data_IF_759508103354
#
_entry.id   IF_759508103354
#
_cell.length_a   1.000
_cell.length_b   1.000
_cell.length_c   1.000
_cell.angle_alpha   90.00
_cell.angle_beta   90.00
_cell.angle_gamma   90.00
#
_symmetry.space_group_name_H-M   'P 1'
#
loop_
_entity.id
_entity.type
_entity.pdbx_description
1 polymer ?
#
# COMPACT_ATOMS: atom_id res chain seq x y z
N UNK A 1 -11.11 39.92 -14.78
CA UNK A 1 -11.35 39.52 -13.05
C UNK A 1 -11.62 38.42 -13.00
N UNK A 2 -12.50 37.79 -13.40
CA UNK A 2 -12.79 36.44 -13.15
C UNK A 2 -11.70 35.48 -12.84
N UNK A 3 -10.82 35.54 -14.10
CA UNK A 3 -9.55 34.45 -14.12
C UNK A 3 -8.47 34.25 -13.27
N UNK A 4 -8.17 35.47 -13.35
CA UNK A 4 -7.03 35.77 -12.05
C UNK A 4 -7.55 34.90 -9.96
N UNK A 5 -9.04 35.51 -9.99
CA UNK A 5 -9.27 34.59 -8.79
C UNK A 5 -9.61 33.00 -8.50
N UNK A 6 -9.56 32.33 -10.23
CA UNK A 6 -9.79 30.74 -10.11
C UNK A 6 -8.39 30.75 -10.00
N UNK A 7 -7.43 31.28 -10.29
CA UNK A 7 -5.91 31.16 -10.46
C UNK A 7 -5.40 31.20 -8.96
N UNK A 8 -5.86 31.81 -8.35
CA UNK A 8 -5.45 32.46 -6.59
C UNK A 8 -6.08 31.05 -6.34
N UNK A 9 -7.19 30.71 -6.34
CA UNK A 9 -8.21 29.58 -5.71
C UNK A 9 -7.69 27.99 -5.81
N UNK A 10 -7.43 28.10 -7.13
CA UNK A 10 -6.08 26.84 -7.39
C UNK A 10 -4.69 26.70 -6.73
N UNK A 11 -4.60 27.72 -6.76
CA UNK A 11 -2.76 27.67 -6.18
C UNK A 11 -2.78 27.51 -4.70
N UNK A 12 -3.99 27.90 -4.14
CA UNK A 12 -4.18 28.05 -2.47
C UNK A 12 -4.59 26.69 -2.27
N UNK A 13 -6.00 25.88 -3.16
CA UNK A 13 -5.58 24.41 -3.02
C UNK A 13 -4.98 23.45 -3.17
N UNK A 14 -3.95 23.77 -4.37
CA UNK A 14 -2.74 23.19 -4.81
C UNK A 14 -1.89 22.89 -3.37
N UNK A 15 -1.60 24.19 -2.76
CA UNK A 15 -0.55 24.29 -1.68
C UNK A 15 -1.18 24.11 -0.59
N UNK A 16 -2.24 24.04 0.30
CA UNK A 16 -3.03 22.99 1.08
C UNK A 16 -3.00 21.71 1.05
N UNK A 17 -3.30 21.13 -0.29
CA UNK A 17 -3.66 19.35 -0.25
C UNK A 17 -1.57 19.04 -0.55
N UNK A 18 -0.81 19.90 -0.91
CA UNK A 18 0.05 19.60 -1.28
C UNK A 18 1.23 19.16 0.45
N UNK A 19 0.71 20.22 1.02
CA UNK A 19 1.28 20.10 2.75
C UNK A 19 1.07 19.21 3.56
N UNK A 20 -0.82 18.95 3.77
CA UNK A 20 -1.33 17.98 4.62
C UNK A 20 -0.90 16.72 4.26
N UNK A 21 -0.40 16.20 2.25
CA UNK A 21 -0.26 15.13 1.94
C UNK A 21 1.56 14.73 2.62
N UNK A 22 2.39 15.80 2.63
CA UNK A 22 3.51 15.84 3.37
C UNK A 22 3.80 15.68 4.41
N UNK A 23 2.82 16.34 5.45
CA UNK A 23 2.71 16.22 6.71
C UNK A 23 2.34 14.95 6.92
N UNK A 24 0.94 14.20 6.44
CA UNK A 24 0.89 12.82 6.94
C UNK A 24 1.60 12.04 6.14
N UNK A 25 2.42 11.81 5.70
CA UNK A 25 3.44 10.92 5.22
C UNK A 25 5.00 11.43 5.92
N UNK A 26 5.52 12.56 6.61
CA UNK A 26 6.04 12.70 7.61
C UNK A 26 5.69 12.04 8.54
N UNK A 27 4.27 12.36 9.33
CA UNK A 27 4.21 12.01 10.44
C UNK A 27 4.02 10.20 10.46
N UNK A 28 3.65 9.67 9.16
CA UNK A 28 3.63 7.86 8.73
C UNK A 28 5.30 7.38 8.81
N UNK A 29 5.85 8.08 8.52
CA UNK A 29 7.24 7.90 8.79
C UNK A 29 8.04 8.00 9.80
N UNK A 30 7.71 9.23 10.51
CA UNK A 30 8.10 10.00 12.06
C UNK A 30 7.41 8.27 13.00
N UNK A 31 6.34 7.57 13.01
CA UNK A 31 5.77 6.92 13.92
C UNK A 31 6.85 5.79 13.69
N UNK A 32 6.61 5.32 12.41
CA UNK A 32 7.53 4.32 12.19
C UNK A 32 9.13 4.14 12.71
N UNK A 33 9.75 5.42 12.89
CA UNK A 33 11.01 5.39 13.03
C UNK A 33 11.24 5.97 14.73
N UNK A 34 10.51 6.07 15.29
CA UNK A 34 9.65 6.52 16.63
C UNK A 34 9.59 5.04 17.44
N UNK A 35 8.44 4.51 16.65
CA UNK A 35 8.14 2.59 17.12
C UNK A 35 9.55 1.70 17.23
N UNK A 36 10.88 2.04 16.41
CA UNK A 36 11.75 1.43 16.06
C UNK A 36 12.50 0.85 17.56
N UNK A 37 12.76 1.68 18.38
CA UNK A 37 13.49 1.73 19.56
C UNK A 37 13.15 0.60 20.40
N UNK A 38 11.11 0.90 20.34
CA UNK A 38 10.02 -0.29 20.74
C UNK A 38 10.13 -1.64 20.49
N UNK A 39 10.02 -1.75 19.49
CA UNK A 39 10.32 -2.60 18.80
C UNK A 39 12.02 -3.42 19.09
N UNK A 40 12.76 -3.31 18.79
CA UNK A 40 14.20 -3.42 19.17
C UNK A 40 14.00 -3.75 21.18
N UNK A 41 13.52 -2.99 21.75
CA UNK A 41 13.51 -3.47 23.31
C UNK A 41 12.60 -4.95 23.24
N UNK A 42 11.33 -4.62 22.75
CA UNK A 42 10.42 -5.97 22.54
C UNK A 42 10.55 -7.55 21.96
N UNK A 43 11.41 -7.50 20.90
CA UNK A 43 11.88 -8.49 20.03
C UNK A 43 13.38 -8.87 20.27
N UNK A 44 14.28 -9.94 20.13
CA UNK A 44 15.17 -10.35 20.04
C UNK A 44 16.11 -9.62 19.21
N UNK A 45 17.37 -9.55 18.73
CA UNK A 45 18.17 -9.27 17.68
C UNK A 45 17.31 -10.02 16.30
N UNK A 46 17.67 -11.28 16.33
CA UNK A 46 17.19 -12.17 15.45
C UNK A 46 15.66 -12.23 15.02
N UNK A 47 14.44 -12.12 15.54
CA UNK A 47 13.49 -11.76 15.86
C UNK A 47 13.01 -10.07 14.98
N UNK A 48 13.68 -9.11 15.01
CA UNK A 48 14.05 -8.09 14.72
C UNK A 48 14.46 -8.22 13.06
N UNK A 49 15.66 -9.17 12.96
CA UNK A 49 15.90 -9.40 11.83
C UNK A 49 15.43 -10.04 11.13
N UNK A 50 14.11 -10.71 11.21
CA UNK A 50 13.45 -11.83 10.41
C UNK A 50 11.97 -10.58 10.26
N UNK A 51 11.64 -9.98 10.67
CA UNK A 51 10.50 -8.66 10.86
C UNK A 51 11.34 -7.99 9.27
N UNK A 52 12.68 -7.14 9.51
CA UNK A 52 13.39 -6.27 8.60
C UNK A 52 13.50 -7.15 7.43
N UNK A 53 13.41 -8.66 7.60
CA UNK A 53 14.21 -9.48 6.10
C UNK A 53 12.63 -9.37 5.28
N UNK A 54 11.38 -9.83 6.14
CA UNK A 54 10.44 -9.79 5.37
C UNK A 54 9.42 -8.11 4.95
N UNK A 55 9.31 -7.37 5.59
CA UNK A 55 9.41 -5.85 5.28
C UNK A 55 10.26 -5.32 3.99
N UNK A 56 11.50 -6.36 3.51
CA UNK A 56 12.22 -6.01 2.66
C UNK A 56 11.64 -7.06 1.02
N UNK A 57 11.35 -8.19 1.60
CA UNK A 57 10.18 -8.99 0.73
C UNK A 57 9.17 -8.42 0.53
N UNK A 58 8.31 -7.91 1.27
CA UNK A 58 7.25 -7.08 0.92
C UNK A 58 7.53 -5.83 -0.07
N UNK A 59 8.35 -5.04 0.51
CA UNK A 59 9.01 -4.10 -1.19
C UNK A 59 8.88 -4.57 -2.38
N UNK A 60 9.83 -5.96 -2.82
CA UNK A 60 10.02 -6.72 -3.74
C UNK A 60 8.81 -7.05 -4.21
N UNK A 61 7.92 -7.53 -3.46
CA UNK A 61 6.84 -8.48 -3.92
C UNK A 61 5.84 -7.36 -4.36
N UNK A 62 5.21 -6.28 -3.86
CA UNK A 62 4.24 -5.43 -4.40
C UNK A 62 4.71 -4.75 -5.53
N UNK A 63 6.40 -4.05 -5.36
CA UNK A 63 6.73 -3.25 -6.63
C UNK A 63 6.85 -4.84 -8.09
N UNK A 64 7.22 -5.60 -7.89
CA UNK A 64 7.21 -6.57 -9.05
C UNK A 64 5.66 -7.25 -8.95
N UNK A 65 5.06 -7.66 -8.44
CA UNK A 65 3.88 -8.31 -8.62
C UNK A 65 2.44 -7.26 -9.31
N UNK A 66 2.64 -6.02 -8.88
CA UNK A 66 1.65 -5.08 -9.65
C UNK A 66 2.15 -4.55 -10.29
N UNK A 67 3.56 -4.50 -11.38
CA UNK A 67 4.22 -4.24 -12.65
C UNK A 67 4.14 -2.84 -12.36
N UNK A 68 4.49 -2.17 -11.02
CA UNK A 68 4.33 -1.11 -10.94
C UNK A 68 3.33 0.27 -11.76
N UNK A 69 2.28 -0.80 -11.88
CA UNK A 69 0.79 0.33 -12.86
C UNK A 69 0.65 1.25 -12.45
N UNK A 70 0.39 1.62 -10.92
CA UNK A 70 0.06 2.80 -10.14
C UNK A 70 0.83 3.95 -10.59
N UNK A 71 2.10 3.98 -11.18
CA UNK A 71 2.48 5.16 -11.85
C UNK A 71 2.44 5.86 -12.91
N UNK A 72 1.89 4.97 -14.02
CA UNK A 72 0.93 5.46 -15.23
C UNK A 72 -0.42 6.61 -14.76
N UNK A 73 -1.04 6.22 -13.54
CA UNK A 73 -1.93 7.17 -12.52
C UNK A 73 -1.50 8.56 -13.01
N UNK A 74 -0.12 9.00 -12.87
CA UNK A 74 0.40 10.40 -12.59
C UNK A 74 0.41 11.24 -13.92
N UNK A 75 0.37 10.21 -15.02
CA UNK A 75 0.44 10.79 -16.53
C UNK A 75 -1.02 10.89 -16.83
N UNK A 76 -1.51 9.73 -16.51
CA UNK A 76 -2.79 9.43 -17.17
C UNK A 76 -3.78 10.68 -17.16
N UNK A 77 -3.86 11.71 -15.88
CA UNK A 77 -4.95 12.38 -15.83
C UNK A 77 -4.71 13.51 -16.73
N UNK A 78 -3.74 13.60 -17.51
CA UNK A 78 -3.93 15.03 -18.66
C UNK A 78 -4.22 14.24 -19.99
N UNK A 79 -4.38 12.73 -20.20
CA UNK A 79 -4.74 12.16 -21.40
C UNK A 79 -6.39 11.66 -21.33
N UNK A 80 -6.35 11.10 -20.01
CA UNK A 80 -7.59 11.00 -19.93
C UNK A 80 -8.82 11.74 -18.70
N UNK A 81 -8.43 12.87 -18.57
CA UNK A 81 -9.46 14.09 -18.17
C UNK A 81 -11.04 13.67 -17.86
N UNK A 82 -11.38 13.25 -18.60
CA UNK A 82 -12.84 12.85 -18.71
C UNK A 82 -13.35 12.04 -17.74
N UNK A 83 -12.37 10.62 -18.46
CA UNK A 83 -12.89 9.33 -17.51
C UNK A 83 -11.61 9.13 -16.78
N UNK A 84 -10.90 9.40 -16.35
CA UNK A 84 -9.73 9.54 -15.05
C UNK A 84 -10.29 8.18 -14.21
N UNK A 85 -11.08 8.44 -13.28
CA UNK A 85 -11.53 7.39 -12.45
C UNK A 85 -11.87 5.69 -13.08
N UNK A 86 -12.08 5.70 -14.33
CA UNK A 86 -12.70 4.77 -15.09
C UNK A 86 -11.14 3.78 -14.99
N UNK A 87 -9.95 4.78 -15.79
CA UNK A 87 -8.96 4.67 -15.91
C UNK A 87 -7.95 4.14 -15.24
N UNK A 88 -8.18 4.67 -14.16
CA UNK A 88 -7.64 4.55 -12.69
C UNK A 88 -7.79 2.93 -12.46
N UNK A 89 -9.40 2.75 -11.89
CA UNK A 89 -10.22 1.42 -11.76
C UNK A 89 -9.86 0.25 -12.98
N UNK A 90 -9.60 0.10 -14.12
CA UNK A 90 -9.05 -0.38 -15.22
C UNK A 90 -7.97 -0.99 -14.63
N UNK A 91 -6.81 0.05 -14.61
CA UNK A 91 -5.29 -0.05 -14.88
C UNK A 91 -5.51 -1.06 -13.12
N UNK A 92 -6.25 -0.38 -12.05
CA UNK A 92 -5.79 -1.18 -10.53
C UNK A 92 -6.54 -2.75 -10.89
N UNK A 93 -7.40 -2.75 -11.76
CA UNK A 93 -8.09 -4.43 -12.00
C UNK A 93 -6.86 -5.27 -12.66
N UNK A 94 -6.54 -4.25 -13.71
CA UNK A 94 -4.69 -4.97 -14.24
C UNK A 94 -3.82 -5.54 -13.21
N UNK A 95 -3.83 -4.75 -12.13
CA UNK A 95 -2.62 -4.92 -11.33
C UNK A 95 -3.19 -6.30 -10.46
N UNK A 96 -4.22 -6.61 -10.18
CA UNK A 96 -4.81 -7.38 -9.01
C UNK A 96 -4.58 -8.99 -10.04
N UNK A 97 -4.86 -8.88 -11.29
CA UNK A 97 -4.68 -10.15 -12.47
C UNK A 97 -3.47 -10.33 -12.27
N UNK A 98 -2.64 -9.10 -12.56
CA UNK A 98 -1.22 -9.73 -12.63
C UNK A 98 -0.59 -10.13 -11.25
N UNK A 99 -0.94 -9.31 -10.03
CA UNK A 99 -0.75 -9.86 -8.51
C UNK A 99 -1.13 -11.23 -8.46
N UNK A 100 -2.17 -12.04 -8.73
CA UNK A 100 -2.82 -13.18 -9.09
C UNK A 100 -2.29 -13.69 -9.61
N UNK A 101 -1.49 -14.00 -10.89
CA UNK A 101 -0.71 -14.87 -11.41
C UNK A 101 0.58 -14.81 -11.31
N UNK A 102 1.26 -14.35 -10.77
CA UNK A 102 2.84 -14.27 -10.01
C UNK A 102 1.85 -14.40 -8.66
N UNK A 103 1.01 -14.61 -8.10
CA UNK A 103 0.50 -15.54 -6.37
C UNK A 103 0.10 -16.94 -7.03
N UNK A 104 -0.54 -17.02 -7.93
CA UNK A 104 -0.60 -18.58 -8.63
C UNK A 104 0.79 -19.61 -8.79
N UNK A 105 1.99 -18.42 -9.50
CA UNK A 105 2.85 -18.84 -9.55
C UNK A 105 4.04 -19.31 -8.33
N UNK A 106 4.00 -18.49 -7.71
CA UNK A 106 4.50 -18.69 -6.00
C UNK A 106 3.67 -19.99 -5.39
N UNK A 107 2.22 -19.75 -5.58
CA UNK A 107 1.83 -21.33 -4.82
C UNK A 107 2.28 -22.36 -5.69
N UNK A 108 2.65 -22.47 -6.42
CA UNK A 108 3.21 -23.92 -7.28
C UNK A 108 4.27 -24.19 -6.24
N UNK A 109 5.29 -22.95 -6.47
CA UNK A 109 7.11 -22.91 -5.65
C UNK A 109 6.65 -22.90 -4.52
N UNK A 110 5.43 -23.23 -4.06
CA UNK A 110 5.37 -22.79 -2.44
C UNK A 110 6.61 -22.55 -1.24
N UNK A 111 7.11 -23.88 -1.14
CA UNK A 111 8.26 -24.58 -0.32
C UNK A 111 9.45 -23.54 -0.84
N UNK A 112 9.85 -23.91 -2.32
CA UNK A 112 10.79 -23.30 -2.44
C UNK A 112 10.70 -21.59 -1.97
N UNK A 113 9.87 -20.47 -2.79
CA UNK A 113 9.74 -19.37 -2.10
C UNK A 113 9.85 -19.35 -0.61
N UNK A 114 9.21 -20.26 0.20
CA UNK A 114 9.12 -20.01 1.75
C UNK A 114 10.91 -20.21 2.17
N UNK A 115 11.47 -21.20 1.73
CA UNK A 115 12.68 -21.25 2.08
C UNK A 115 13.27 -20.45 1.70
N UNK A 116 13.86 -19.71 0.04
CA UNK A 116 14.21 -18.84 -0.30
C UNK A 116 14.08 -17.65 0.10
N UNK A 117 12.71 -17.10 1.14
CA UNK A 117 12.54 -15.89 1.62
C UNK A 117 12.96 -16.32 3.40
N UNK A 118 13.32 -17.11 3.69
CA UNK A 118 12.42 -17.08 5.10
C UNK A 118 11.64 -17.09 5.75
N UNK A 119 10.05 -16.70 5.00
CA UNK A 119 8.87 -17.09 5.49
C UNK A 119 7.87 -18.48 5.70
N UNK A 120 7.57 -18.10 6.92
CA UNK A 120 6.42 -19.40 7.59
C UNK A 120 5.04 -18.99 6.44
N UNK A 121 4.25 -19.89 7.01
CA UNK A 121 2.75 -20.00 6.42
C UNK A 121 2.39 -18.34 6.25
N UNK A 122 2.44 -17.99 7.57
CA UNK A 122 1.33 -17.12 8.23
C UNK A 122 1.74 -15.57 7.27
N UNK A 123 3.71 -15.57 7.11
CA UNK A 123 3.97 -14.41 6.68
C UNK A 123 3.67 -14.50 4.93
N UNK A 124 4.06 -15.50 4.92
CA UNK A 124 3.56 -16.09 3.03
C UNK A 124 2.42 -15.21 2.53
N UNK A 125 0.99 -16.19 3.53
CA UNK A 125 -0.02 -15.49 3.22
C UNK A 125 -0.11 -14.16 3.10
N UNK A 126 0.15 -13.45 3.97
CA UNK A 126 0.21 -12.05 4.89
C UNK A 126 1.20 -11.21 3.87
N UNK A 127 1.91 -11.79 3.03
CA UNK A 127 2.68 -10.74 2.24
C UNK A 127 1.46 -10.75 1.01
N UNK A 128 0.90 -11.71 0.42
CA UNK A 128 0.25 -11.74 -0.41
C UNK A 128 -1.00 -10.70 -0.58
N UNK A 129 -1.43 -11.14 0.46
CA UNK A 129 -2.90 -10.36 1.00
C UNK A 129 -2.47 -8.65 1.21
N UNK A 130 -1.25 -8.79 1.65
CA UNK A 130 -0.77 -7.02 1.43
C UNK A 130 -0.41 -6.11 0.44
N UNK A 131 0.10 -7.26 -0.50
CA UNK A 131 0.43 -6.59 -1.56
C UNK A 131 -0.72 -6.50 -2.49
N UNK A 132 -1.75 -7.20 -2.39
CA UNK A 132 -3.35 -6.78 -2.83
C UNK A 132 -3.55 -5.24 -2.57
N UNK A 133 -3.83 -5.52 -0.95
CA UNK A 133 -4.50 -4.43 -0.40
C UNK A 133 -3.63 -2.93 -0.40
N UNK A 134 -2.41 -3.25 -0.41
CA UNK A 134 -1.17 -1.61 -0.67
C UNK A 134 -1.20 -1.47 -1.71
N UNK A 135 -1.35 -2.21 -3.05
CA UNK A 135 -1.43 -1.93 -4.75
C UNK A 135 -2.36 -0.98 -4.20
N UNK A 136 -3.46 -1.04 -3.75
CA UNK A 136 -4.98 -0.20 -4.00
C UNK A 136 -4.69 1.02 -3.10
N UNK A 137 -4.21 1.39 -2.39
CA UNK A 137 -3.41 2.63 -1.13
C UNK A 137 -2.80 3.62 -2.28
N UNK A 138 -1.44 2.77 -2.83
CA UNK A 138 -0.85 3.16 -3.53
C UNK A 138 -1.63 4.27 -5.09
N UNK A 139 -2.61 3.25 -5.79
CA UNK A 139 -3.56 3.92 -6.72
C UNK A 139 -4.09 4.93 -5.80
N UNK A 140 -4.96 4.99 -4.54
CA UNK A 140 -5.48 6.67 -3.96
C UNK A 140 -4.77 7.34 -4.27
N UNK A 141 -3.66 7.22 -3.43
CA UNK A 141 -3.03 8.10 -3.22
C UNK A 141 -2.21 8.90 -4.43
N UNK A 142 -2.04 8.31 -5.52
CA UNK A 142 -1.48 8.71 -6.92
C UNK A 142 -2.79 9.55 -7.36
N UNK A 143 -3.72 9.05 -7.38
CA UNK A 143 -5.11 9.61 -8.30
C UNK A 143 -5.82 10.90 -7.01
N UNK A 144 -5.61 10.35 -5.87
CA UNK A 144 -5.98 12.18 -4.53
C UNK A 144 -5.15 13.28 -4.72
N UNK A 145 -3.75 12.73 -5.14
CA UNK A 145 -2.97 13.86 -5.11
C UNK A 145 -2.80 14.63 -7.06
N UNK A 146 -3.25 14.03 -7.62
CA UNK A 146 -3.36 14.54 -9.47
C UNK A 146 -4.84 15.30 -9.17
N UNK A 147 -5.84 14.57 -8.37
CA UNK A 147 -7.01 15.65 -8.14
C UNK A 147 -7.37 16.68 -7.33
N UNK A 148 -6.10 16.56 -6.66
CA UNK A 148 -6.00 17.69 -5.11
C UNK A 148 -6.87 17.59 -4.26
N UNK A 149 -6.98 16.37 -3.46
CA UNK A 149 -8.28 15.53 -2.73
C UNK A 149 -7.84 14.79 -1.67
N UNK A 150 -6.62 15.43 -1.08
CA UNK A 150 -5.98 14.99 0.12
C UNK A 150 -6.98 14.26 1.24
N UNK A 151 -7.96 14.69 1.60
CA UNK A 151 -8.89 14.16 2.86
C UNK A 151 -8.59 12.59 2.48
N UNK A 152 -9.31 11.99 2.11
CA UNK A 152 -9.53 9.96 1.96
C UNK A 152 -8.27 10.18 1.87
N UNK A 153 -7.36 10.00 0.53
CA UNK A 153 -6.10 9.10 1.00
C UNK A 153 -5.19 9.27 2.04
N UNK A 154 -4.98 10.92 3.02
CA UNK A 154 -4.50 10.73 4.20
C UNK A 154 -5.29 10.03 5.09
N UNK A 155 -6.30 10.43 5.29
CA UNK A 155 -7.23 9.89 6.18
C UNK A 155 -7.05 8.35 6.36
N UNK A 156 -7.43 7.70 5.01
CA UNK A 156 -7.00 6.16 4.72
C UNK A 156 -5.70 5.61 5.41
N UNK A 157 -4.48 6.31 5.05
CA UNK A 157 -3.29 5.72 5.43
C UNK A 157 -3.39 5.70 7.11
N UNK A 158 -3.61 6.76 7.65
CA UNK A 158 -3.82 7.56 8.76
C UNK A 158 -4.29 6.23 9.54
N UNK A 159 -5.81 5.95 9.43
CA UNK A 159 -6.39 4.72 10.35
C UNK A 159 -5.86 3.70 9.99
N UNK A 160 -5.18 3.08 9.18
CA UNK A 160 -3.89 2.05 8.84
C UNK A 160 -3.30 1.86 9.50
N UNK A 161 -2.33 2.54 9.06
CA UNK A 161 -0.70 2.30 10.23
C UNK A 161 -1.36 2.83 11.58
N UNK A 162 -1.84 3.66 12.16
CA UNK A 162 -1.83 4.33 13.41
C UNK A 162 -2.36 3.02 14.41
N UNK A 163 -3.40 2.80 13.81
CA UNK A 163 -3.97 1.31 14.63
C UNK A 163 -3.21 -0.44 14.41
N UNK A 164 -2.67 -0.20 13.04
CA UNK A 164 -1.84 -1.64 12.87
C UNK A 164 -0.39 -1.22 13.93
N UNK A 165 0.20 -0.45 14.16
CA UNK A 165 1.28 -0.12 14.81
C UNK A 165 1.13 -0.25 16.38
N UNK A 166 -0.41 0.59 17.03
CA UNK A 166 -0.66 0.20 18.40
C UNK A 166 -0.89 -1.31 18.54
N UNK A 167 -1.36 -1.95 17.46
CA UNK A 167 -2.22 -3.23 18.13
C UNK A 167 -0.85 -4.66 18.11
N UNK A 168 0.24 -3.49 17.24
CA UNK A 168 1.49 -4.88 17.03
C UNK A 168 2.53 -4.68 18.54
N UNK A 169 2.15 -3.56 18.57
CA UNK A 169 3.44 -3.42 20.28
C UNK A 169 2.27 -4.17 20.98
N UNK A 170 1.01 -4.15 21.14
CA UNK A 170 -0.02 -4.67 22.03
C UNK A 170 -0.31 -6.25 22.21
N UNK A 171 0.03 -6.93 21.11
CA UNK A 171 0.64 -7.90 20.46
C UNK A 171 1.45 -8.83 21.22
N UNK A 172 2.24 -8.01 20.49
CA UNK A 172 3.95 -8.64 20.90
C UNK A 172 3.99 -8.65 22.47
N UNK A 173 3.84 -6.89 23.34
CA UNK A 173 3.96 -7.11 24.73
C UNK A 173 3.01 -8.11 25.32
N UNK A 174 2.05 -8.42 24.62
CA UNK A 174 0.78 -9.46 25.68
C UNK A 174 1.46 -10.88 25.34
N UNK A 175 2.27 -11.46 24.15
CA UNK A 175 2.55 -12.45 23.96
C UNK A 175 3.88 -13.01 24.76
N UNK A 176 4.43 -11.52 25.28
CA UNK A 176 5.89 -11.76 25.64
C UNK A 176 5.15 -11.82 27.21
N UNK A 177 4.29 -11.36 28.00
CA UNK A 177 3.83 -11.21 29.30
C UNK A 177 3.39 -13.18 29.42
N UNK A 178 2.79 -13.61 28.38
CA UNK A 178 2.12 -14.80 28.45
C UNK A 178 3.28 -16.08 27.92
N UNK A 179 4.89 -16.09 27.97
CA UNK A 179 6.04 -16.52 27.81
C UNK A 179 5.91 -16.96 26.33
N UNK A 180 4.95 -16.54 25.40
CA UNK A 180 4.92 -16.88 23.98
C UNK A 180 6.04 -16.55 23.17
N UNK A 181 6.91 -16.49 23.27
CA UNK A 181 8.37 -15.85 22.72
C UNK A 181 8.49 -16.51 21.26
N UNK A 182 8.19 -17.40 21.16
CA UNK A 182 8.29 -17.82 19.82
C UNK A 182 7.50 -17.41 18.52
N UNK A 183 6.20 -17.00 19.12
CA UNK A 183 5.14 -16.39 18.31
C UNK A 183 4.79 -14.71 18.07
N UNK A 184 6.03 -13.73 18.90
CA UNK A 184 6.16 -12.34 19.09
C UNK A 184 6.42 -12.16 17.46
N UNK A 185 6.94 -12.69 16.54
CA UNK A 185 7.50 -12.45 14.91
C UNK A 185 5.80 -12.71 14.70
N UNK A 186 5.02 -13.61 14.54
CA UNK A 186 3.97 -13.51 14.27
C UNK A 186 2.48 -13.00 14.31
N UNK A 187 2.77 -12.48 15.51
CA UNK A 187 1.91 -11.42 16.40
C UNK A 187 2.71 -9.85 15.92
N UNK A 188 3.50 -9.86 15.34
CA UNK A 188 4.43 -8.32 14.96
C UNK A 188 3.59 -8.20 13.54
N UNK A 189 3.72 -9.16 12.91
CA UNK A 189 3.02 -9.23 11.27
C UNK A 189 1.56 -9.25 11.37
N UNK A 190 0.95 -10.16 12.34
CA UNK A 190 -0.68 -10.00 12.23
C UNK A 190 -0.64 -8.55 12.41
N UNK A 191 -0.51 -7.92 13.88
CA UNK A 191 -1.08 -7.12 14.40
C UNK A 191 -0.86 -5.89 13.68
N UNK A 192 0.57 -5.73 12.68
CA UNK A 192 0.71 -4.25 12.05
C UNK A 192 -0.44 -4.34 10.38
N UNK A 193 -0.27 -5.53 10.15
CA UNK A 193 -0.26 -5.74 8.55
C UNK A 193 -1.57 -5.80 8.32
N UNK A 194 -2.42 -6.65 9.54
CA UNK A 194 -4.23 -6.69 9.28
C UNK A 194 -5.03 -5.42 9.38
N UNK A 195 -4.75 -4.43 9.95
CA UNK A 195 -5.64 -3.26 10.05
C UNK A 195 -5.19 -2.76 8.29
N UNK A 196 -4.16 -2.79 7.71
CA UNK A 196 -3.89 -2.47 6.43
C UNK A 196 -4.04 -2.95 5.39
N UNK A 197 -3.85 -4.19 5.51
CA UNK A 197 -5.32 -5.23 4.38
C UNK A 197 -6.45 -4.90 4.55
N UNK A 198 -7.22 -4.53 5.47
CA UNK A 198 -8.60 -3.82 6.11
C UNK A 198 -8.75 -2.95 5.15
N UNK A 199 -8.27 -1.98 5.50
CA UNK A 199 -8.26 -0.24 5.00
C UNK A 199 -8.02 -0.75 3.66
N UNK A 200 -7.00 -1.27 3.36
CA UNK A 200 -6.82 -1.56 1.51
C UNK A 200 -7.84 -2.01 0.98
N UNK A 201 -8.62 -3.10 1.24
CA UNK A 201 -9.74 -3.75 0.96
C UNK A 201 -10.70 -2.83 0.80
N UNK A 202 -11.08 -1.81 1.44
CA UNK A 202 -11.91 -0.87 1.79
C UNK A 202 -11.61 0.01 0.68
N UNK A 203 -10.41 0.49 0.34
CA UNK A 203 -9.55 1.37 -0.52
C UNK A 203 -10.17 0.61 -1.79
N UNK A 204 -9.82 -0.39 -2.23
CA UNK A 204 -10.32 -1.32 -3.28
C UNK A 204 -11.60 -1.29 -3.92
N UNK A 205 -12.36 -1.28 -2.89
CA UNK A 205 -13.64 -1.14 -3.33
C UNK A 205 -14.07 0.36 -3.79
N UNK A 206 -13.59 1.36 -3.22
CA UNK A 206 -14.04 2.70 -3.10
C UNK A 206 -13.54 2.76 -4.48
N UNK A 207 -12.24 2.41 -5.21
CA UNK A 207 -11.77 2.68 -6.58
C UNK A 207 -12.81 2.16 -7.29
N UNK A 208 -13.26 0.83 -7.27
CA UNK A 208 -14.16 0.04 -8.14
C UNK A 208 -15.20 1.09 -8.30
N UNK A 209 -16.11 1.56 -6.76
CA UNK A 209 -17.11 1.92 -7.14
C UNK A 209 -17.29 3.13 -7.84
N UNK A 210 -16.31 4.31 -7.86
CA UNK A 210 -16.41 5.43 -8.58
C UNK A 210 -15.78 5.42 -10.22
N UNK A 211 -15.00 4.48 -10.29
CA UNK A 211 -14.57 4.05 -11.87
C UNK A 211 -15.22 3.78 -12.45
N UNK A 212 -16.11 2.76 -11.92
CA UNK A 212 -17.33 1.48 -12.27
C UNK A 212 -16.39 0.92 -13.93
N UNK A 213 -14.91 0.78 -14.10
CA UNK A 213 -14.71 0.08 -15.53
C UNK A 213 -13.77 -0.73 -15.21
N UNK A 214 -14.20 -2.27 -15.69
CA UNK A 214 -13.15 -3.45 -14.93
C UNK A 214 -12.18 -3.69 -16.22
N UNK A 215 -12.29 -3.37 -16.88
CA UNK A 215 -11.58 -4.19 -18.33
C UNK A 215 -11.82 -3.14 -19.21
N UNK A 216 -10.37 -2.26 -20.14
CA UNK A 216 -10.47 -1.85 -21.05
C UNK A 216 -9.32 -1.46 -21.21
N UNK A 217 -9.28 -2.27 -22.78
CA UNK A 217 -7.61 -3.05 -23.52
C UNK A 217 -6.68 -1.53 -24.15
N UNK A 218 -7.78 -0.30 -24.47
CA UNK A 218 -6.55 0.95 -24.24
C UNK A 218 -5.92 1.63 -23.29
N UNK A 219 -6.52 1.29 -21.70
CA UNK A 219 -6.22 1.91 -20.88
C UNK A 219 -4.97 1.04 -20.11
N UNK A 220 -4.98 -0.50 -20.43
CA UNK A 220 -4.20 -1.49 -19.95
C UNK A 220 -2.50 -1.36 -21.31
N UNK A 221 -3.30 -1.13 -22.46
CA UNK A 221 -1.95 -0.95 -22.92
C UNK A 221 -0.93 0.28 -22.45
N UNK A 222 -1.91 1.40 -22.43
CA UNK A 222 -1.52 2.41 -22.31
C UNK A 222 -0.40 2.44 -20.63
N UNK A 223 -1.47 2.21 -19.52
CA UNK A 223 -0.53 1.54 -18.38
C UNK A 223 0.86 0.95 -18.50
N UNK A 224 0.84 -0.47 -19.14
CA UNK A 224 1.70 -1.12 -19.57
C UNK A 224 2.63 -0.18 -19.97
N UNK A 225 2.90 0.42 -21.39
CA UNK A 225 3.74 1.57 -21.66
C UNK A 225 4.40 2.15 -20.83
N UNK A 226 3.86 2.58 -20.58
CA UNK A 226 4.11 3.67 -18.71
C UNK A 226 4.99 3.10 -17.40
N UNK A 227 4.58 2.02 -17.34
CA UNK A 227 5.12 0.91 -16.62
C UNK A 227 6.15 0.43 -16.35
N UNK A 228 6.46 -0.30 -17.62
CA UNK A 228 7.88 -1.15 -18.22
C UNK A 228 8.06 -0.33 -19.22
N UNK A 229 9.54 0.49 -18.47
CA UNK A 229 10.77 0.97 -19.36
C UNK A 229 10.92 0.06 -20.61
N UNK A 230 10.54 0.17 -21.82
CA UNK A 230 10.87 -0.34 -22.47
C UNK A 230 12.21 0.38 -22.92
#
# INVERSE_FOLDING_TARGET
MAGKNKDASLNKRAFTSGFFFILAQLFARGLTFAVTPVYSRLLTKAQYGVVRTYESWLLIAYTIMSLCLWRSVDVAKKDFEDDYNGYVSSVHTLSYIAIAFFFGLCMIFKTQVQDFCQMDDLMFYTCFLYVFTYTSMLYVQRRDKQVLKYKFSTMATLLTIVPGTFLSIWLIYRGRVQGLIGQLVDRRVIGYYVPQIIGGAVVAIVIWTQGKKFINLKYWKYGLAFSLPL
#
